data_IF_848306105573
#
_entry.id   IF_848306105573
#
_cell.length_a   1.000
_cell.length_b   1.000
_cell.length_c   1.000
_cell.angle_alpha   90.00
_cell.angle_beta   90.00
_cell.angle_gamma   90.00
#
_symmetry.space_group_name_H-M   'P 1'
#
loop_
_entity.id
_entity.type
_entity.pdbx_description
1 polymer ?
#
# COMPACT_ATOMS: atom_id res chain seq x y z
N UNK A 1 34.61 21.84 -39.97
CA UNK A 1 32.70 22.00 -39.14
C UNK A 1 32.55 20.77 -39.06
N UNK A 2 32.40 19.86 -39.60
CA UNK A 2 31.81 19.25 -39.51
C UNK A 2 31.38 17.59 -37.91
N UNK A 3 33.08 18.09 -37.74
CA UNK A 3 33.34 17.18 -36.14
C UNK A 3 32.82 18.05 -35.36
N UNK A 4 33.21 19.29 -34.98
CA UNK A 4 32.29 20.05 -33.95
C UNK A 4 30.99 20.32 -34.01
N UNK A 5 30.45 19.33 -34.95
CA UNK A 5 28.45 19.31 -35.07
C UNK A 5 28.33 17.78 -34.16
N UNK A 6 28.99 16.59 -34.85
CA UNK A 6 29.24 15.48 -33.75
C UNK A 6 29.12 15.51 -32.58
N UNK A 7 30.37 16.33 -31.97
CA UNK A 7 30.74 16.29 -30.21
C UNK A 7 29.66 17.13 -30.57
N UNK A 8 28.91 18.67 -30.45
CA UNK A 8 27.69 18.86 -29.39
C UNK A 8 26.53 17.95 -29.31
N UNK A 9 26.56 16.73 -30.52
CA UNK A 9 25.55 15.90 -30.67
C UNK A 9 25.40 14.93 -29.06
N UNK A 10 26.88 14.45 -29.16
CA UNK A 10 27.13 13.14 -28.15
C UNK A 10 26.87 13.81 -26.69
N UNK A 11 27.16 15.35 -26.51
CA UNK A 11 27.01 15.73 -25.52
C UNK A 11 25.36 16.16 -24.97
N UNK A 12 24.73 16.23 -25.96
CA UNK A 12 23.41 16.63 -25.52
C UNK A 12 22.38 15.38 -25.49
N UNK A 13 23.01 14.31 -25.88
CA UNK A 13 22.58 12.94 -25.75
C UNK A 13 22.81 12.46 -24.42
N UNK A 14 23.85 12.72 -23.49
CA UNK A 14 24.25 12.46 -22.33
C UNK A 14 24.11 13.22 -21.67
N UNK A 15 23.08 14.12 -21.76
CA UNK A 15 22.52 15.19 -20.37
C UNK A 15 21.33 14.74 -20.64
N UNK A 16 20.64 13.83 -21.35
CA UNK A 16 19.18 13.47 -21.67
C UNK A 16 18.98 12.12 -20.45
N UNK A 17 20.24 11.30 -20.28
CA UNK A 17 20.06 10.48 -19.26
C UNK A 17 20.01 10.42 -17.97
N UNK A 18 20.04 11.51 -17.18
CA UNK A 18 19.98 12.14 -15.69
C UNK A 18 18.97 12.97 -15.25
N UNK A 19 17.75 13.11 -16.52
CA UNK A 19 16.57 13.59 -16.37
C UNK A 19 15.01 12.09 -15.71
N UNK A 20 15.95 11.29 -15.05
CA UNK A 20 15.02 10.66 -14.30
C UNK A 20 14.60 10.97 -12.46
N UNK A 21 14.81 12.36 -12.39
CA UNK A 21 14.36 12.68 -11.30
C UNK A 21 13.19 13.00 -11.36
N UNK A 22 12.05 12.42 -11.76
CA UNK A 22 10.79 12.22 -11.65
C UNK A 22 10.32 11.64 -10.53
N UNK A 23 10.23 11.94 -9.10
CA UNK A 23 10.10 11.38 -7.73
C UNK A 23 9.45 9.98 -7.46
N UNK A 24 10.31 9.05 -7.52
CA UNK A 24 9.66 7.69 -7.53
C UNK A 24 8.43 7.51 -6.25
N UNK A 25 7.85 7.01 -7.77
CA UNK A 25 5.82 6.73 -7.18
C UNK A 25 6.34 5.65 -5.86
N UNK A 26 6.57 5.60 -4.78
CA UNK A 26 6.44 4.66 -3.78
C UNK A 26 5.38 3.39 -3.77
N UNK A 27 4.13 4.31 -4.03
CA UNK A 27 3.04 3.11 -4.40
C UNK A 27 3.75 1.95 -4.77
N UNK A 28 4.68 1.94 -5.74
CA UNK A 28 4.97 0.79 -6.54
C UNK A 28 5.59 0.00 -5.55
N UNK A 29 6.27 0.20 -4.23
CA UNK A 29 6.93 -0.53 -3.58
C UNK A 29 6.07 -1.28 -2.78
N UNK A 30 5.14 -1.02 -2.67
CA UNK A 30 3.94 -2.46 -1.79
C UNK A 30 3.08 -3.22 -2.39
N UNK A 31 3.73 -4.54 -2.66
CA UNK A 31 2.96 -5.10 -3.74
C UNK A 31 2.50 -6.25 -3.07
N UNK A 32 0.75 -6.56 -3.58
CA UNK A 32 0.13 -7.65 -2.73
C UNK A 32 0.90 -9.09 -3.03
N UNK A 33 1.12 -9.75 -1.80
CA UNK A 33 1.77 -11.24 -1.75
C UNK A 33 0.71 -12.28 -1.57
N UNK A 34 -0.37 -11.95 -1.17
CA UNK A 34 -1.52 -13.02 -1.05
C UNK A 34 -2.71 -12.48 -0.56
N UNK A 35 -3.90 -13.43 -0.90
CA UNK A 35 -5.25 -12.87 -0.66
C UNK A 35 -5.85 -14.37 0.33
N UNK A 36 -6.61 -14.23 1.31
CA UNK A 36 -7.11 -15.21 1.89
C UNK A 36 -8.90 -14.94 1.99
N UNK A 37 -9.56 -15.88 2.03
CA UNK A 37 -11.10 -15.54 3.05
C UNK A 37 -11.11 -16.72 4.07
N UNK A 38 -11.67 -16.76 4.86
CA UNK A 38 -11.90 -17.43 5.86
C UNK A 38 -11.19 -18.17 6.88
N UNK A 39 -10.07 -16.74 6.65
CA UNK A 39 -8.55 -17.41 7.49
C UNK A 39 -9.22 -16.85 9.18
N UNK A 40 -8.78 -17.80 9.93
CA UNK A 40 -8.63 -17.16 11.09
C UNK A 40 -8.57 -15.75 11.91
N UNK A 41 -9.41 -15.04 12.56
CA UNK A 41 -8.49 -13.97 12.98
C UNK A 41 -9.65 -13.60 14.53
N UNK A 42 -8.37 -13.38 15.67
CA UNK A 42 -8.86 -13.21 16.78
C UNK A 42 -9.28 -11.87 17.35
N UNK A 43 -9.24 -11.00 16.06
CA UNK A 43 -9.72 -10.04 15.95
C UNK A 43 -11.24 -9.51 15.56
N UNK A 44 -11.81 -10.67 15.14
CA UNK A 44 -13.17 -10.79 14.06
C UNK A 44 -13.54 -11.97 15.34
N UNK A 45 -14.80 -11.16 16.41
CA UNK A 45 -15.58 -11.97 16.87
C UNK A 45 -16.71 -12.24 16.47
N UNK A 46 -16.91 -13.39 15.14
CA UNK A 46 -18.39 -13.34 15.13
C UNK A 46 -18.67 -15.52 15.01
N UNK A 47 -19.84 -15.66 15.45
CA UNK A 47 -20.36 -16.94 16.10
C UNK A 47 -21.56 -17.25 15.04
N UNK A 48 -21.32 -18.28 14.42
CA UNK A 48 -22.62 -19.17 14.15
C UNK A 48 -22.90 -20.32 15.05
N UNK A 49 -24.12 -20.50 15.39
CA UNK A 49 -24.80 -21.89 15.82
C UNK A 49 -24.32 -22.82 16.49
N UNK A 50 -24.24 -22.00 17.90
CA UNK A 50 -23.66 -22.70 19.44
C UNK A 50 -22.28 -22.08 19.61
N UNK A 51 -21.54 -21.16 19.30
CA UNK A 51 -20.49 -20.82 20.49
C UNK A 51 -19.01 -21.27 19.17
N UNK A 52 -19.54 -21.72 18.34
CA UNK A 52 -18.37 -21.47 17.06
C UNK A 52 -18.24 -20.36 16.55
N UNK A 53 -16.79 -19.82 16.32
CA UNK A 53 -16.03 -18.62 15.49
C UNK A 53 -16.46 -19.09 14.16
N UNK A 54 -17.16 -17.93 13.55
CA UNK A 54 -17.00 -17.95 11.94
C UNK A 54 -16.47 -17.22 11.42
N UNK A 55 -15.19 -17.19 10.87
CA UNK A 55 -14.51 -16.34 10.08
C UNK A 55 -14.64 -16.61 8.70
N UNK A 56 -16.19 -16.81 7.95
CA UNK A 56 -16.07 -17.24 6.37
C UNK A 56 -16.18 -15.59 5.42
N UNK A 57 -16.53 -14.66 6.66
CA UNK A 57 -16.78 -13.29 6.55
C UNK A 57 -15.51 -13.09 5.99
N UNK A 58 -14.21 -13.24 6.95
CA UNK A 58 -13.04 -12.48 6.68
C UNK A 58 -12.10 -12.54 5.51
N UNK A 59 -11.48 -11.61 5.38
CA UNK A 59 -10.66 -11.46 4.27
C UNK A 59 -9.30 -11.05 4.85
N UNK A 60 -8.67 -11.68 4.64
CA UNK A 60 -6.82 -11.00 4.53
C UNK A 60 -6.23 -10.66 3.37
N UNK A 61 -5.57 -9.56 3.66
CA UNK A 61 -4.00 -9.39 2.35
C UNK A 61 -2.66 -9.44 3.67
N UNK A 62 -2.49 -9.96 2.57
CA UNK A 62 -0.22 -9.80 2.74
C UNK A 62 0.09 -9.11 1.60
N UNK A 63 0.71 -8.12 2.39
CA UNK A 63 1.69 -7.29 1.53
C UNK A 63 3.02 -6.94 2.00
N UNK A 64 4.21 -6.67 0.73
CA UNK A 64 5.09 -6.75 0.78
C UNK A 64 6.01 -5.06 0.31
N UNK A 65 6.56 -4.94 1.03
CA UNK A 65 8.00 -3.87 0.45
C UNK A 65 8.89 -4.74 -0.53
N UNK A 66 8.87 -4.17 -1.96
CA UNK A 66 9.14 -4.78 -3.11
C UNK A 66 10.70 -3.93 -2.90
N UNK A 67 10.41 -3.04 -2.79
CA UNK A 67 11.77 -1.84 -2.55
C UNK A 67 12.89 -1.86 -1.75
N UNK A 68 14.04 -1.70 -1.63
CA UNK A 68 15.34 -1.70 -1.05
C UNK A 68 15.43 -0.64 -0.31
N UNK A 69 14.37 0.06 -0.10
CA UNK A 69 14.01 1.36 0.96
C UNK A 69 13.42 0.87 1.92
N UNK A 70 13.30 1.83 2.96
CA UNK A 70 12.17 1.80 4.01
C UNK A 70 11.18 2.61 4.12
N UNK A 71 9.89 2.14 3.67
CA UNK A 71 8.69 2.80 3.29
C UNK A 71 7.63 2.69 4.52
N UNK A 72 6.95 3.89 4.97
CA UNK A 72 5.67 3.61 5.89
C UNK A 72 4.54 3.73 4.88
N UNK A 73 4.08 2.88 5.28
CA UNK A 73 2.81 2.32 4.77
C UNK A 73 1.14 2.63 5.76
N UNK A 74 0.01 3.13 5.14
CA UNK A 74 -1.21 3.02 6.06
C UNK A 74 -1.88 2.12 5.24
N UNK A 75 -2.91 0.98 5.62
CA UNK A 75 -3.95 0.28 4.98
C UNK A 75 -4.92 0.68 5.26
N UNK A 76 -6.37 0.49 4.57
CA UNK A 76 -7.51 0.59 5.08
C UNK A 76 -8.23 -0.49 4.34
N UNK A 77 -9.29 -1.76 5.07
CA UNK A 77 -9.92 -2.40 4.87
C UNK A 77 -11.36 -1.95 4.78
N UNK A 78 -11.99 -2.45 3.45
CA UNK A 78 -13.93 -2.21 3.35
C UNK A 78 -14.10 -3.38 4.03
N UNK A 79 -15.15 -3.24 5.12
CA UNK A 79 -16.26 -3.88 5.80
C UNK A 79 -17.14 -3.82 4.76
N UNK A 80 -18.23 -5.45 5.03
CA UNK A 80 -19.34 -5.19 4.16
C UNK A 80 -20.35 -3.93 4.29
N UNK A 81 -20.21 -3.20 5.52
CA UNK A 81 -21.03 -2.47 5.86
C UNK A 81 -21.29 -1.21 4.97
N UNK A 82 -19.85 -1.17 4.38
CA UNK A 82 -19.13 0.06 3.56
C UNK A 82 -18.51 0.68 4.73
N UNK A 83 -17.80 0.36 5.84
CA UNK A 83 -17.06 1.09 6.78
C UNK A 83 -15.64 0.71 6.43
N UNK A 84 -14.79 1.15 6.07
CA UNK A 84 -13.00 1.06 6.36
C UNK A 84 -12.35 1.08 7.58
N UNK A 85 -11.90 -0.21 8.11
CA UNK A 85 -11.55 -0.87 8.99
C UNK A 85 -9.78 -0.24 8.46
N UNK A 86 -9.40 0.60 9.43
CA UNK A 86 -7.84 1.49 9.22
C UNK A 86 -6.99 0.70 9.83
N UNK A 87 -6.03 0.24 9.66
CA UNK A 87 -4.75 0.14 10.21
C UNK A 87 -3.40 1.09 10.95
N UNK A 88 -2.51 1.12 11.72
CA UNK A 88 -1.78 1.95 12.14
C UNK A 88 -0.82 2.20 10.78
N UNK A 89 -0.08 3.16 10.73
CA UNK A 89 1.29 3.94 9.80
C UNK A 89 1.96 3.02 10.43
N UNK A 90 2.60 2.16 10.02
CA UNK A 90 3.85 1.25 10.54
C UNK A 90 4.99 1.55 8.93
N UNK A 91 5.90 1.49 9.64
CA UNK A 91 7.64 1.54 8.79
C UNK A 91 7.77 -0.12 8.28
N UNK A 92 7.80 -0.57 7.36
CA UNK A 92 8.23 -1.80 6.94
C UNK A 92 9.39 -1.69 6.18
N UNK A 93 10.60 -2.90 6.33
CA UNK A 93 11.83 -2.99 6.10
C UNK A 93 11.72 -3.39 4.51
N UNK A 94 12.72 -3.75 4.00
CA UNK A 94 12.84 -3.82 2.32
C UNK A 94 12.69 -5.69 3.01
N UNK A 95 11.84 -6.28 1.95
CA UNK A 95 11.18 -7.30 1.92
C UNK A 95 10.22 -7.87 3.16
N UNK A 96 9.83 -6.98 3.92
CA UNK A 96 9.03 -7.11 5.26
C UNK A 96 7.69 -7.42 4.86
N UNK A 97 6.76 -8.02 5.58
CA UNK A 97 5.45 -8.74 4.96
C UNK A 97 4.84 -8.16 6.38
N UNK A 98 3.22 -6.80 5.84
CA UNK A 98 2.22 -6.85 6.45
C UNK A 98 1.12 -7.30 6.47
N UNK A 99 0.30 -7.55 7.29
CA UNK A 99 -1.17 -8.24 7.16
C UNK A 99 -1.91 -7.18 7.59
N UNK A 100 -3.10 -7.64 6.35
CA UNK A 100 -4.06 -6.37 6.69
C UNK A 100 -5.34 -7.15 6.91
N UNK A 101 -6.51 -7.18 7.19
CA UNK A 101 -7.53 -7.73 7.15
C UNK A 101 -9.45 -6.74 7.84
N UNK A 102 -10.12 -7.87 6.70
CA UNK A 102 -11.58 -7.04 7.24
C UNK A 102 -12.49 -8.15 8.09
N UNK A 103 -12.98 -8.20 9.02
CA UNK A 103 -13.85 -9.09 9.81
C UNK A 103 -15.12 -9.94 8.63
N UNK A 104 -15.59 -8.73 8.26
CA UNK A 104 -16.83 -9.12 7.32
C UNK A 104 -16.27 -8.04 5.92
N UNK A 105 -15.11 -8.38 5.51
CA UNK A 105 -15.15 -7.81 4.18
C UNK A 105 -15.50 -7.96 2.75
N UNK A 106 -15.47 -7.12 2.05
CA UNK A 106 -15.75 -6.79 0.51
C UNK A 106 -15.10 -7.24 -0.45
N UNK A 107 -13.18 -7.41 0.00
CA UNK A 107 -12.19 -7.97 -0.97
C UNK A 107 -11.71 -6.42 -1.39
N UNK A 108 -11.86 -5.32 -1.27
CA UNK A 108 -11.64 -4.44 -1.08
C UNK A 108 -10.37 -3.47 -0.13
N UNK A 109 -9.73 -3.19 -0.65
CA UNK A 109 -8.64 -2.22 0.14
C UNK A 109 -7.96 -1.14 -0.35
N UNK A 110 -7.69 0.11 0.61
CA UNK A 110 -6.97 0.96 0.11
C UNK A 110 -5.67 0.99 0.50
N UNK A 111 -4.38 1.92 0.50
CA UNK A 111 -3.26 2.16 1.02
C UNK A 111 -2.69 3.49 0.12
N UNK A 112 -1.49 3.64 1.50
CA UNK A 112 -0.88 4.83 1.09
C UNK A 112 0.87 4.44 1.53
N UNK A 113 1.69 5.21 0.74
CA UNK A 113 2.67 4.72 0.64
C UNK A 113 3.88 6.04 0.33
N UNK A 114 4.90 6.29 1.49
CA UNK A 114 5.94 7.08 1.22
C UNK A 114 7.15 6.41 1.90
N UNK A 115 8.18 6.81 1.49
CA UNK A 115 9.78 6.27 2.06
C UNK A 115 9.66 7.18 3.38
N UNK A 116 10.02 6.98 4.37
CA UNK A 116 10.15 7.36 5.64
C UNK A 116 11.27 8.78 5.99
N UNK A 117 10.08 9.44 6.11
CA UNK A 117 10.66 11.02 6.30
C UNK A 117 10.45 11.95 5.41
N UNK A 118 9.98 10.99 4.49
CA UNK A 118 9.03 12.07 3.08
C UNK A 118 8.27 13.04 3.99
N UNK A 119 8.44 14.55 3.75
CA UNK A 119 7.14 15.54 4.12
C UNK A 119 6.61 15.73 3.16
N UNK A 120 6.84 15.41 1.85
CA UNK A 120 6.01 15.70 0.77
C UNK A 120 4.93 15.21 0.44
N UNK A 121 4.83 14.02 0.83
CA UNK A 121 3.53 12.84 0.73
C UNK A 121 2.82 12.96 2.00
N UNK A 122 1.72 13.70 2.09
CA UNK A 122 0.79 13.19 3.61
C UNK A 122 -0.01 11.79 3.01
N UNK A 123 0.39 11.37 4.04
CA UNK A 123 -0.54 10.32 4.57
C UNK A 123 -1.56 10.71 5.16
N UNK A 124 -2.88 9.91 4.83
CA UNK A 124 -4.74 10.29 5.56
C UNK A 124 -4.55 9.82 6.90
N UNK A 125 -5.35 10.45 7.62
CA UNK A 125 -5.77 9.94 9.27
C UNK A 125 -6.81 9.00 9.37
N UNK A 126 -6.57 8.10 9.73
CA UNK A 126 -8.02 7.16 10.24
C UNK A 126 -9.33 8.10 9.81
N UNK A 127 -9.24 9.81 10.45
CA UNK A 127 -10.74 9.83 9.97
C UNK A 127 -11.15 10.23 8.68
N UNK A 128 -9.85 10.75 8.05
CA UNK A 128 -10.08 11.47 6.72
C UNK A 128 -10.15 10.10 6.01
N UNK A 129 -9.60 9.39 5.92
CA UNK A 129 -10.22 8.00 5.66
C UNK A 129 -11.56 7.26 5.92
N UNK A 130 -12.18 7.45 7.45
CA UNK A 130 -13.62 7.17 7.39
C UNK A 130 -14.26 8.10 6.67
N UNK A 131 -14.00 9.54 6.46
CA UNK A 131 -15.08 10.47 6.31
C UNK A 131 -15.00 10.32 4.16
N UNK A 132 -13.54 10.81 4.08
CA UNK A 132 -13.52 11.28 2.23
C UNK A 132 -13.94 9.99 1.67
N UNK A 133 -13.04 8.67 2.41
CA UNK A 133 -13.32 7.47 1.19
C UNK A 133 -14.16 6.33 1.26
N UNK A 134 -15.47 6.60 2.74
CA UNK A 134 -16.34 6.05 2.69
C UNK A 134 -16.93 4.80 1.37
N UNK A 135 -16.77 6.04 0.34
CA UNK A 135 -18.06 5.82 -0.70
C UNK A 135 -17.34 5.07 -2.03
N UNK A 136 -15.82 4.55 -1.90
CA UNK A 136 -14.91 4.07 -2.74
C UNK A 136 -15.16 2.58 -2.46
#
# INVERSE_FOLDING_TARGET
MRQKRLLVLIALINIAYFADAQGQNYTECLVKTSSKWGAPCDKCENYKDGYKRDFSGTYQVELKNSCSELIEVKVAMQEKNGQWRTFPLKAIAPNEHLNAFACTGTGKYMYWVRRVNDTEIVIPTDQEIITEYRNR
#
